data_IF_364738672340
#
_entry.id   IF_364738672340
#
_cell.length_a   1.000
_cell.length_b   1.000
_cell.length_c   1.000
_cell.angle_alpha   90.00
_cell.angle_beta   90.00
_cell.angle_gamma   90.00
#
_symmetry.space_group_name_H-M   'P 1'
#
loop_
_entity.id
_entity.type
_entity.pdbx_description
1 polymer ?
#
# COMPACT_ATOMS: atom_id res chain seq x y z
N UNK A 1 32.75 69.92 -31.57
CA UNK A 1 32.25 69.18 -30.80
C UNK A 1 33.59 68.23 -30.17
N UNK A 2 33.21 68.20 -29.19
CA UNK A 2 34.59 67.32 -27.98
C UNK A 2 34.73 66.16 -28.56
N UNK A 3 36.14 65.58 -28.99
CA UNK A 3 36.85 64.49 -28.84
C UNK A 3 36.84 63.70 -27.80
N UNK A 4 37.00 61.90 -28.62
CA UNK A 4 36.76 61.49 -27.27
C UNK A 4 37.86 61.21 -26.63
N UNK A 5 38.01 61.45 -25.21
CA UNK A 5 39.20 61.63 -24.78
C UNK A 5 39.65 60.11 -23.57
N UNK A 6 39.10 58.87 -24.09
CA UNK A 6 39.65 57.52 -23.18
C UNK A 6 39.55 56.51 -24.22
N UNK A 7 40.57 56.17 -24.77
CA UNK A 7 41.48 55.49 -25.16
C UNK A 7 42.72 55.18 -24.26
N UNK A 8 42.80 54.09 -23.18
CA UNK A 8 43.72 53.33 -22.31
C UNK A 8 44.82 52.36 -23.59
N UNK A 9 45.97 52.99 -23.45
CA UNK A 9 46.81 52.21 -24.04
C UNK A 9 47.77 51.35 -23.42
N UNK A 10 47.15 51.05 -22.07
CA UNK A 10 48.06 50.31 -21.15
C UNK A 10 47.94 48.74 -21.24
N UNK A 11 48.22 47.80 -21.93
CA UNK A 11 48.74 46.65 -21.77
C UNK A 11 48.38 45.72 -20.83
N UNK A 12 47.35 45.49 -20.89
CA UNK A 12 46.42 44.57 -19.07
C UNK A 12 47.39 43.64 -18.32
N UNK A 13 47.78 44.26 -17.80
CA UNK A 13 48.87 43.19 -17.09
C UNK A 13 48.19 41.98 -16.43
N UNK A 14 48.16 40.38 -17.01
CA UNK A 14 47.95 39.21 -16.37
C UNK A 14 48.76 39.14 -15.45
N UNK A 15 47.72 39.15 -14.14
CA UNK A 15 47.96 38.91 -13.00
C UNK A 15 47.93 37.22 -12.50
N UNK A 16 48.91 35.95 -12.83
CA UNK A 16 49.21 35.22 -12.68
C UNK A 16 48.62 34.38 -11.74
N UNK A 17 47.27 34.10 -11.61
CA UNK A 17 46.37 33.40 -10.40
C UNK A 17 47.20 32.04 -10.24
N UNK A 18 48.03 31.36 -9.49
CA UNK A 18 48.36 29.76 -8.93
C UNK A 18 47.50 29.20 -8.32
N UNK A 19 46.50 29.05 -8.79
CA UNK A 19 45.53 27.97 -8.16
C UNK A 19 46.46 26.39 -8.50
N UNK A 20 46.80 26.09 -7.32
CA UNK A 20 47.38 24.71 -7.33
C UNK A 20 46.17 24.07 -6.98
N UNK A 21 46.37 23.35 -7.89
CA UNK A 21 45.20 22.25 -8.12
C UNK A 21 43.84 22.29 -7.98
N UNK A 22 42.77 21.12 -8.17
CA UNK A 22 41.68 21.03 -7.46
C UNK A 22 41.57 21.31 -5.79
N UNK A 23 40.80 22.59 -6.01
CA UNK A 23 40.62 23.00 -4.87
C UNK A 23 39.38 22.01 -4.09
N UNK A 24 40.30 21.74 -2.72
CA UNK A 24 38.90 20.99 -1.95
C UNK A 24 37.57 20.92 -2.04
N UNK A 25 37.21 22.32 -1.89
CA UNK A 25 36.10 22.56 -1.73
C UNK A 25 35.01 22.33 -3.10
N UNK A 26 35.91 22.04 -4.66
CA UNK A 26 35.67 21.87 -5.79
C UNK A 26 35.08 20.15 -5.70
N UNK A 27 36.17 19.42 -5.24
CA UNK A 27 36.02 18.26 -4.61
C UNK A 27 34.53 17.46 -4.39
N UNK A 28 34.46 18.62 -3.13
CA UNK A 28 33.55 18.25 -2.17
C UNK A 28 31.91 18.50 -2.64
N UNK A 29 31.77 19.70 -3.55
CA UNK A 29 30.64 19.83 -4.40
C UNK A 29 30.77 18.89 -5.27
N UNK A 30 31.19 18.54 -6.21
CA UNK A 30 31.30 17.38 -6.99
C UNK A 30 31.11 15.47 -6.31
N UNK A 31 31.53 15.06 -5.14
CA UNK A 31 31.68 14.42 -4.53
C UNK A 31 30.24 14.14 -4.28
N UNK A 32 29.36 15.49 -3.91
CA UNK A 32 28.18 15.50 -3.04
C UNK A 32 27.20 15.43 -4.67
N UNK A 33 27.66 15.89 -5.32
CA UNK A 33 26.26 15.79 -6.45
C UNK A 33 26.36 14.10 -7.34
N UNK A 34 27.75 13.44 -7.14
CA UNK A 34 28.22 12.00 -7.53
C UNK A 34 26.96 11.50 -6.77
N UNK A 35 26.99 11.58 -5.30
CA UNK A 35 26.11 10.81 -4.30
C UNK A 35 24.74 11.08 -4.42
N UNK A 36 23.85 12.03 -4.88
CA UNK A 36 23.16 12.01 -5.05
C UNK A 36 22.52 11.59 -6.25
N UNK A 37 23.71 11.98 -7.20
CA UNK A 37 22.81 11.04 -8.88
C UNK A 37 22.60 9.53 -8.70
N UNK A 38 23.40 9.02 -7.68
CA UNK A 38 23.61 7.31 -7.64
C UNK A 38 22.16 6.91 -6.23
N UNK A 39 22.23 8.10 -5.70
CA UNK A 39 21.11 7.37 -4.35
C UNK A 39 19.78 7.27 -5.30
N UNK A 40 18.88 7.31 -6.21
CA UNK A 40 17.82 6.90 -6.65
C UNK A 40 18.18 5.23 -6.86
N UNK A 41 19.41 4.47 -7.47
CA UNK A 41 19.71 3.50 -7.61
C UNK A 41 19.77 2.44 -6.10
N UNK A 42 20.44 3.20 -5.14
CA UNK A 42 20.31 2.78 -3.82
C UNK A 42 18.83 2.33 -3.27
N UNK A 43 17.99 3.93 -2.89
CA UNK A 43 16.60 2.95 -2.55
C UNK A 43 15.43 2.48 -3.10
N UNK A 44 16.01 1.66 -4.41
CA UNK A 44 14.92 0.81 -4.73
C UNK A 44 15.36 -0.82 -3.46
N UNK A 45 16.25 -1.01 -3.35
CA UNK A 45 16.61 -2.30 -2.33
C UNK A 45 15.54 -1.36 -1.01
N UNK A 46 15.68 -0.63 -0.88
CA UNK A 46 15.19 -0.44 0.91
C UNK A 46 13.36 -0.62 0.97
N UNK A 47 13.26 -0.17 -0.21
CA UNK A 47 11.68 0.06 -0.22
C UNK A 47 11.14 -1.57 -0.65
N UNK A 48 11.86 -2.24 -1.28
CA UNK A 48 11.63 -4.13 -1.55
C UNK A 48 11.04 -4.52 -0.16
N UNK A 49 12.50 -4.73 0.84
CA UNK A 49 12.48 -5.24 1.84
C UNK A 49 11.03 -4.54 2.69
N UNK A 50 10.78 -3.49 2.61
CA UNK A 50 9.71 -3.16 3.24
C UNK A 50 8.18 -3.43 3.22
N UNK A 51 7.77 -3.75 1.60
CA UNK A 51 6.78 -4.38 1.27
C UNK A 51 6.35 -5.73 1.94
N UNK A 52 7.16 -6.56 2.15
CA UNK A 52 7.17 -8.05 1.77
C UNK A 52 7.08 -7.95 3.86
N UNK A 53 7.49 -7.17 4.38
CA UNK A 53 7.37 -7.44 5.97
C UNK A 53 6.27 -6.70 5.89
N UNK A 54 5.52 -5.76 5.87
CA UNK A 54 4.20 -4.84 6.40
C UNK A 54 3.61 -6.12 5.58
N UNK A 55 3.31 -6.81 4.42
CA UNK A 55 2.47 -7.81 4.18
C UNK A 55 2.38 -8.58 4.84
N UNK A 56 3.42 -9.36 5.29
CA UNK A 56 3.40 -10.34 6.18
C UNK A 56 2.34 -10.28 7.54
N UNK A 57 2.84 -8.82 8.09
CA UNK A 57 1.99 -8.28 9.09
C UNK A 57 0.93 -8.27 8.92
N UNK A 58 0.54 -7.64 7.63
CA UNK A 58 -0.91 -7.48 7.76
C UNK A 58 -1.59 -8.63 7.43
N UNK A 59 -1.21 -9.68 6.44
CA UNK A 59 -1.83 -11.28 6.75
C UNK A 59 -2.09 -11.38 7.87
N UNK A 60 -1.23 -11.42 8.94
CA UNK A 60 -0.82 -12.09 10.19
C UNK A 60 -2.34 -11.50 11.06
N UNK A 61 -2.48 -10.01 10.88
CA UNK A 61 -3.45 -9.41 11.35
C UNK A 61 -4.59 -9.30 11.12
N UNK A 62 -5.15 -9.59 9.80
CA UNK A 62 -6.53 -9.55 9.16
C UNK A 62 -7.53 -10.05 9.92
N UNK A 63 -6.99 -12.17 10.26
CA UNK A 63 -8.37 -11.82 11.09
C UNK A 63 -8.94 -10.81 12.73
N UNK A 64 -7.98 -10.51 13.30
CA UNK A 64 -7.80 -9.75 14.43
C UNK A 64 -8.15 -8.47 14.24
N UNK A 65 -8.32 -8.30 12.96
CA UNK A 65 -8.67 -6.70 12.77
C UNK A 65 -10.24 -7.35 12.12
N UNK A 66 -10.46 -8.10 11.04
CA UNK A 66 -11.68 -8.38 10.88
C UNK A 66 -12.55 -8.14 12.07
N UNK A 67 -12.47 -9.50 13.61
CA UNK A 67 -13.09 -9.35 14.60
C UNK A 67 -13.24 -8.06 15.53
N UNK A 68 -12.46 -7.02 15.16
CA UNK A 68 -12.63 -6.07 16.35
C UNK A 68 -13.27 -5.22 15.02
N UNK A 69 -13.50 -5.16 13.92
CA UNK A 69 -14.47 -4.61 13.24
C UNK A 69 -15.80 -4.96 13.35
N UNK A 70 -15.88 -6.44 13.20
CA UNK A 70 -17.39 -6.84 13.32
C UNK A 70 -18.06 -6.52 14.61
N UNK A 71 -16.87 -6.37 16.08
CA UNK A 71 -17.62 -6.36 17.03
C UNK A 71 -18.14 -4.30 17.39
N UNK A 72 -17.52 -3.49 16.22
CA UNK A 72 -17.71 -2.33 16.09
C UNK A 72 -19.26 -1.87 15.45
N UNK A 73 -19.41 -3.23 14.77
CA UNK A 73 -20.64 -2.58 13.72
C UNK A 73 -21.84 -2.06 14.26
N UNK A 74 -22.22 -0.83 13.66
CA UNK A 74 -23.33 -0.21 13.80
C UNK A 74 -23.99 0.15 12.50
N UNK A 75 -25.31 0.08 12.72
CA UNK A 75 -26.27 0.39 11.54
C UNK A 75 -26.29 -0.42 10.10
N UNK A 76 -26.48 -0.57 9.17
CA UNK A 76 -26.85 -1.58 8.16
C UNK A 76 -25.63 -2.76 8.23
N UNK A 77 -26.01 -3.62 8.49
CA UNK A 77 -24.91 -4.86 9.30
C UNK A 77 -24.85 -5.67 8.24
N UNK A 78 -25.43 -5.99 7.04
CA UNK A 78 -25.00 -6.79 5.94
C UNK A 78 -24.08 -5.57 5.29
N UNK A 79 -23.79 -4.02 5.10
CA UNK A 79 -23.23 -3.74 4.23
C UNK A 79 -21.69 -3.96 4.84
N UNK A 80 -21.81 -3.52 6.61
CA UNK A 80 -20.66 -3.91 7.20
C UNK A 80 -20.01 -5.06 7.43
N UNK A 81 -21.12 -6.16 7.11
CA UNK A 81 -20.50 -7.49 7.27
C UNK A 81 -19.45 -8.43 5.72
N UNK A 82 -20.30 -7.69 4.80
CA UNK A 82 -19.60 -7.53 3.56
C UNK A 82 -18.58 -7.14 3.30
N UNK A 83 -18.00 -5.89 3.64
CA UNK A 83 -16.71 -5.10 3.57
C UNK A 83 -15.97 -5.46 4.51
N UNK A 84 -16.27 -6.14 5.71
CA UNK A 84 -15.23 -6.61 6.70
C UNK A 84 -14.92 -8.11 5.58
N UNK A 85 -16.01 -8.74 5.63
CA UNK A 85 -15.03 -10.29 4.85
C UNK A 85 -14.21 -9.63 3.61
N UNK A 86 -14.69 -8.58 2.83
CA UNK A 86 -13.80 -8.55 1.63
C UNK A 86 -12.62 -8.06 2.33
N UNK A 87 -12.18 -7.29 2.93
CA UNK A 87 -11.10 -6.71 4.07
C UNK A 87 -10.23 -7.64 4.55
N UNK A 88 -10.77 -8.36 5.10
CA UNK A 88 -10.31 -10.10 5.51
C UNK A 88 -9.34 -10.74 4.46
N UNK A 89 -10.24 -11.07 3.47
CA UNK A 89 -9.93 -11.67 2.47
C UNK A 89 -8.76 -11.15 1.54
N UNK A 90 -9.18 -9.88 1.52
CA UNK A 90 -7.66 -8.92 0.92
C UNK A 90 -6.39 -9.09 1.44
N UNK A 91 -6.66 -8.70 2.82
CA UNK A 91 -5.51 -8.35 3.76
C UNK A 91 -4.45 -9.57 4.02
N UNK A 92 -5.50 -10.94 3.90
CA UNK A 92 -4.88 -12.23 5.10
C UNK A 92 -4.27 -12.90 3.52
N UNK A 93 -4.87 -12.96 2.24
CA UNK A 93 -4.71 -13.70 0.91
C UNK A 93 -3.64 -12.47 0.40
N UNK A 94 -3.21 -11.17 0.52
CA UNK A 94 -2.78 -9.98 -0.04
C UNK A 94 -3.24 -10.14 -1.54
N UNK A 95 -4.30 -9.92 -2.11
CA UNK A 95 -5.39 -9.78 -2.69
C UNK A 95 -4.74 -8.20 -3.62
N UNK A 96 -4.30 -8.14 -4.57
CA UNK A 96 -3.62 -7.32 -5.72
C UNK A 96 -5.38 -5.96 -5.93
N UNK A 97 -6.39 -6.65 -5.78
CA UNK A 97 -7.76 -6.09 -6.25
C UNK A 97 -7.99 -5.36 -4.95
N UNK A 98 -8.86 -3.97 -5.33
CA UNK A 98 -9.32 -3.34 -3.97
C UNK A 98 -11.01 -3.94 -4.60
N UNK A 99 -11.40 -4.36 -6.15
CA UNK A 99 -12.92 -4.11 -5.82
C UNK A 99 -13.35 -6.08 -5.90
N UNK A 100 -13.01 -6.48 -4.62
CA UNK A 100 -13.66 -8.11 -4.85
C UNK A 100 -15.03 -7.98 -4.84
N UNK A 101 -15.52 -8.94 -5.78
CA UNK A 101 -16.97 -9.50 -6.12
C UNK A 101 -17.48 -11.07 -5.46
N UNK A 102 -18.17 -11.69 -5.46
CA UNK A 102 -18.15 -13.22 -4.82
C UNK A 102 -17.34 -13.94 -5.74
N UNK A 103 -17.65 -13.80 -7.42
CA UNK A 103 -16.92 -14.41 -8.12
C UNK A 103 -15.40 -14.26 -8.46
N UNK A 104 -15.33 -12.95 -8.13
CA UNK A 104 -13.42 -12.68 -8.47
C UNK A 104 -13.29 -12.98 -7.08
N UNK A 105 -13.62 -13.07 -5.42
CA UNK A 105 -13.60 -13.94 -4.82
C UNK A 105 -13.04 -15.54 -5.13
N UNK A 106 -13.93 -16.11 -5.31
CA UNK A 106 -14.15 -17.47 -5.51
C UNK A 106 -13.09 -17.67 -6.61
N UNK A 107 -12.58 -16.84 -7.72
CA UNK A 107 -11.62 -17.76 -8.14
C UNK A 107 -9.97 -17.38 -7.83
N UNK A 108 -10.15 -16.29 -7.20
CA UNK A 108 -8.63 -16.06 -6.63
C UNK A 108 -8.36 -16.73 -5.26
N UNK A 109 -9.49 -17.97 -4.63
CA UNK A 109 -9.26 -18.41 -3.42
C UNK A 109 -9.33 -19.86 -3.72
N UNK A 110 -9.73 -20.07 -4.76
CA UNK A 110 -10.14 -21.65 -5.48
C UNK A 110 -8.53 -22.77 -4.95
N UNK A 111 -7.67 -22.11 -5.09
CA UNK A 111 -6.25 -22.79 -4.68
C UNK A 111 -5.26 -22.49 -3.65
N UNK A 112 -6.49 -21.81 -2.41
CA UNK A 112 -5.96 -21.52 -1.58
C UNK A 112 -6.90 -21.89 -0.16
N UNK A 113 -8.10 -22.04 -0.34
CA UNK A 113 -9.15 -22.60 0.82
C UNK A 113 -9.48 -23.95 0.23
N UNK A 114 -9.95 -24.97 1.20
CA UNK A 114 -11.12 -25.95 0.80
C UNK A 114 -12.19 -25.48 -0.21
N UNK A 115 -12.64 -26.54 -1.07
CA UNK A 115 -14.16 -25.94 -1.39
C UNK A 115 -15.42 -25.79 -0.75
N UNK A 116 -15.13 -26.70 0.41
CA UNK A 116 -16.46 -26.91 1.18
C UNK A 116 -16.62 -25.45 1.98
N UNK A 117 -15.43 -24.52 2.84
CA UNK A 117 -15.36 -23.53 3.14
C UNK A 117 -15.39 -22.10 2.05
N UNK A 118 -14.60 -22.54 1.44
CA UNK A 118 -15.08 -21.58 -0.44
C UNK A 118 -16.38 -21.26 -0.84
N UNK A 119 -17.32 -22.58 -0.53
CA UNK A 119 -18.79 -22.35 -0.95
C UNK A 119 -19.33 -21.55 0.07
N UNK A 120 -19.21 -21.69 1.01
CA UNK A 120 -20.05 -21.33 2.19
C UNK A 120 -19.73 -20.02 2.55
N UNK A 121 -18.26 -19.46 2.26
CA UNK A 121 -17.88 -18.19 2.23
C UNK A 121 -18.83 -17.30 1.19
N UNK A 122 -18.31 -17.99 -0.10
CA UNK A 122 -19.06 -17.23 -1.32
C UNK A 122 -20.74 -17.23 -1.37
N UNK A 123 -21.60 -18.30 -0.43
CA UNK A 123 -22.78 -18.16 -0.42
C UNK A 123 -23.09 -16.82 0.96
N UNK A 124 -22.25 -16.71 1.86
CA UNK A 124 -22.33 -15.66 2.76
C UNK A 124 -22.10 -14.47 2.43
N UNK A 125 -21.10 -14.04 1.39
CA UNK A 125 -21.20 -12.42 0.83
C UNK A 125 -22.43 -12.79 -0.38
N UNK A 126 -22.65 -13.62 -1.08
CA UNK A 126 -23.96 -13.31 -1.55
C UNK A 126 -25.13 -12.91 -1.04
N UNK A 127 -25.44 -13.57 0.29
CA UNK A 127 -26.66 -12.71 1.35
C UNK A 127 -25.90 -11.90 1.83
N UNK A 128 -24.95 -11.24 2.31
CA UNK A 128 -24.65 -9.92 2.57
C UNK A 128 -24.28 -9.36 1.53
N UNK A 129 -24.32 -9.05 0.48
CA UNK A 129 -24.48 -8.04 -0.73
C UNK A 129 -26.08 -8.03 -1.42
N UNK A 130 -26.57 -8.96 -1.40
CA UNK A 130 -27.94 -9.15 -1.58
C UNK A 130 -28.88 -8.49 -0.29
N UNK A 131 -28.56 -8.67 1.26
CA UNK A 131 -29.17 -8.11 2.42
C UNK A 131 -28.88 -6.66 2.24
N UNK A 132 -27.68 -6.06 2.14
CA UNK A 132 -27.65 -4.52 1.55
C UNK A 132 -28.57 -3.59 0.76
N UNK A 133 -29.02 -4.20 -0.53
CA UNK A 133 -30.16 -3.73 -1.17
C UNK A 133 -31.23 -4.07 -1.52
N UNK A 134 -31.59 -4.81 -0.09
CA UNK A 134 -32.82 -5.74 0.26
C UNK A 134 -33.51 -4.37 1.28
N UNK A 135 -34.84 -3.38 0.78
CA UNK A 135 -34.92 -2.50 1.83
C UNK A 135 -35.85 -3.46 2.61
N UNK A 136 -35.94 -3.58 4.27
CA UNK A 136 -36.75 -4.01 4.97
C UNK A 136 -36.16 -5.48 5.76
N UNK A 137 -35.27 -5.67 4.95
CA UNK A 137 -34.64 -7.39 5.73
C UNK A 137 -33.49 -6.64 7.10
N UNK A 138 -34.48 -6.72 8.27
CA UNK A 138 -34.01 -7.04 9.57
C UNK A 138 -33.53 -8.43 9.85
N UNK A 139 -32.01 -9.12 9.19
CA UNK A 139 -31.61 -10.06 10.24
C UNK A 139 -31.11 -9.97 11.67
N UNK A 140 -31.51 -10.66 12.38
CA UNK A 140 -30.80 -10.64 13.60
C UNK A 140 -28.91 -10.81 13.42
N UNK A 141 -29.25 -9.28 14.20
CA UNK A 141 -27.41 -8.38 14.22
C UNK A 141 -26.74 -9.92 14.63
N UNK A 142 -26.98 -10.23 15.66
CA UNK A 142 -26.55 -11.15 16.62
C UNK A 142 -26.31 -12.50 16.00
N UNK A 143 -26.71 -13.22 15.54
CA UNK A 143 -26.55 -14.26 14.43
C UNK A 143 -25.72 -13.99 13.58
N UNK A 144 -26.26 -12.94 11.99
CA UNK A 144 -25.14 -13.25 11.05
C UNK A 144 -23.52 -12.90 11.86
N UNK A 145 -23.49 -11.90 12.82
CA UNK A 145 -22.27 -11.35 12.93
C UNK A 145 -21.34 -12.82 13.57
N UNK A 146 -22.18 -13.69 14.24
CA UNK A 146 -21.66 -14.86 14.84
C UNK A 146 -20.98 -15.50 13.86
N UNK A 147 -22.13 -15.79 13.19
CA UNK A 147 -21.83 -16.89 11.32
C UNK A 147 -20.48 -16.48 11.06
N UNK A 148 -20.72 -15.09 10.79
CA UNK A 148 -19.46 -14.52 10.37
C UNK A 148 -17.92 -14.73 10.74
N UNK A 149 -18.25 -14.36 11.95
CA UNK A 149 -16.84 -14.52 12.60
C UNK A 149 -16.75 -15.95 12.83
N UNK A 150 -17.37 -17.42 12.98
CA UNK A 150 -17.04 -19.02 13.12
C UNK A 150 -16.85 -18.82 11.89
N UNK A 151 -17.23 -18.51 10.91
CA UNK A 151 -16.16 -18.82 9.57
C UNK A 151 -14.66 -18.18 8.99
N UNK A 152 -15.18 -16.90 9.35
CA UNK A 152 -13.41 -16.04 9.23
C UNK A 152 -12.57 -16.86 9.99
N UNK A 153 -12.76 -17.88 11.35
CA UNK A 153 -12.00 -18.10 11.89
C UNK A 153 -11.87 -19.80 11.75
N UNK A 154 -12.73 -20.54 10.65
CA UNK A 154 -12.53 -22.16 10.70
C UNK A 154 -11.36 -21.56 8.98
N UNK A 155 -11.39 -20.84 8.06
CA UNK A 155 -10.92 -20.48 6.67
C UNK A 155 -8.92 -20.12 7.60
N UNK A 156 -9.09 -19.15 8.71
CA UNK A 156 -7.94 -18.52 9.44
C UNK A 156 -6.90 -20.14 9.66
N UNK A 157 -7.68 -21.10 10.29
CA UNK A 157 -7.18 -22.08 10.26
C UNK A 157 -6.50 -23.08 9.63
N UNK A 158 -6.91 -22.72 8.27
CA UNK A 158 -7.03 -23.72 7.23
C UNK A 158 -5.35 -23.12 6.56
N UNK A 159 -5.61 -22.21 6.69
CA UNK A 159 -4.29 -21.34 6.15
C UNK A 159 -3.09 -20.10 7.09
#
# INVERSE_FOLDING_TARGET
GSDIRYIRREIPQWIYRNYSGLSFEILTLYGLSLIFFISPAFMKNVQRNKGGAEDVRRSKKALKTAMRALNKTQGDIFSHASRIQYRYLKDRFLLSTDNLDPLTAESLLANSIPDGELKELIHMLKICDTGQYAPGKKAEKKSLITDVKSLLKRIDAHV
#
